data_IF_178069892298
#
_entry.id   IF_178069892298
#
_cell.length_a   1.000
_cell.length_b   1.000
_cell.length_c   1.000
_cell.angle_alpha   90.00
_cell.angle_beta   90.00
_cell.angle_gamma   90.00
#
_symmetry.space_group_name_H-M   'P 1'
#
loop_
_entity.id
_entity.type
_entity.pdbx_description
1 polymer ?
#
# COMPACT_ATOMS: atom_id res chain seq x y z
N UNK A 1 -15.57 6.56 -1.40
CA UNK A 1 -14.55 5.86 -1.83
C UNK A 1 -14.35 4.84 -2.35
N UNK A 2 -13.75 4.24 -2.94
CA UNK A 2 -13.30 2.98 -3.94
C UNK A 2 -11.90 2.68 -3.68
N UNK A 3 -11.50 1.36 -2.81
CA UNK A 3 -9.71 0.92 -3.68
C UNK A 3 -9.85 -0.33 -4.62
N UNK A 4 -8.70 -0.43 -5.26
CA UNK A 4 -8.65 -1.32 -6.51
C UNK A 4 -7.41 -1.77 -5.86
N UNK A 5 -6.75 -3.14 -5.97
CA UNK A 5 -6.00 -3.69 -6.12
C UNK A 5 -5.44 -3.85 -7.36
N UNK A 6 -3.83 -3.16 -8.37
CA UNK A 6 -4.24 -3.37 -9.40
C UNK A 6 -2.62 -4.07 -9.41
N UNK A 7 -2.43 -5.26 -8.71
CA UNK A 7 -1.54 -5.76 -8.01
C UNK A 7 0.15 -5.41 -7.91
N UNK A 8 0.85 -6.08 -7.33
CA UNK A 8 1.87 -6.31 -6.50
C UNK A 8 1.85 -4.80 -5.38
N UNK A 9 2.60 -3.57 -5.57
CA UNK A 9 2.59 -2.55 -4.54
C UNK A 9 0.91 -1.48 -4.97
N UNK A 10 1.05 -1.88 -6.53
CA UNK A 10 -0.16 -1.14 -7.08
C UNK A 10 -1.96 -0.74 -6.48
N UNK A 11 -2.31 0.32 -6.87
CA UNK A 11 -3.43 0.29 -5.87
C UNK A 11 -4.04 1.28 -6.50
N UNK A 12 -5.05 1.99 -7.22
CA UNK A 12 -5.99 2.76 -7.29
C UNK A 12 -7.23 2.79 -6.44
N UNK A 13 -6.86 4.74 -5.82
CA UNK A 13 -7.81 5.15 -4.70
C UNK A 13 -8.41 5.82 -5.46
N UNK A 14 -9.91 5.34 -5.63
CA UNK A 14 -10.97 6.41 -6.11
C UNK A 14 -11.40 7.04 -5.03
N UNK A 15 -11.57 8.49 -5.46
CA UNK A 15 -12.37 9.47 -4.37
C UNK A 15 -13.48 10.13 -4.62
N UNK A 16 -14.28 11.07 -4.69
CA UNK A 16 -15.38 11.59 -5.91
C UNK A 16 -14.42 12.72 -6.29
N UNK A 17 -13.41 13.52 -6.46
CA UNK A 17 -12.82 14.40 -6.98
C UNK A 17 -11.71 14.40 -7.68
N UNK A 18 -10.95 13.32 -7.01
CA UNK A 18 -9.04 12.54 -7.11
C UNK A 18 -8.82 11.08 -7.50
N UNK A 19 -7.97 10.90 -8.13
CA UNK A 19 -7.82 9.08 -8.29
C UNK A 19 -6.37 9.27 -8.17
N UNK A 20 -5.88 9.06 -6.98
CA UNK A 20 -4.43 8.27 -6.45
C UNK A 20 -4.18 7.16 -6.94
N UNK A 21 -3.16 6.98 -7.43
CA UNK A 21 -2.27 5.35 -7.65
C UNK A 21 -0.87 5.06 -7.25
N UNK A 22 -1.14 4.43 -6.31
CA UNK A 22 0.28 3.94 -5.48
C UNK A 22 0.98 3.07 -6.72
N UNK A 23 2.27 2.99 -6.79
CA UNK A 23 3.45 2.06 -6.92
C UNK A 23 3.15 1.59 -8.36
N UNK A 24 3.07 2.43 -9.16
CA UNK A 24 2.30 1.48 -10.49
C UNK A 24 3.74 0.50 -10.94
N UNK A 25 2.99 -0.85 -11.79
CA UNK A 25 4.12 -1.86 -11.92
C UNK A 25 4.31 -2.57 -12.90
N UNK A 26 5.30 -2.77 -14.29
CA UNK A 26 5.59 -2.95 -15.20
C UNK A 26 5.22 -4.57 -15.35
N UNK A 27 4.58 -5.11 -16.50
CA UNK A 27 4.22 -6.36 -16.55
C UNK A 27 5.09 -7.48 -16.25
N UNK A 28 6.34 -7.20 -16.16
CA UNK A 28 7.66 -8.29 -15.45
C UNK A 28 7.20 -8.47 -14.10
N UNK A 29 6.35 -8.05 -13.79
CA UNK A 29 6.31 -8.50 -12.23
C UNK A 29 5.21 -9.54 -12.33
N UNK A 30 4.47 -10.11 -13.46
CA UNK A 30 3.49 -10.60 -13.76
C UNK A 30 2.02 -9.76 -13.53
N UNK A 31 1.84 -8.61 -12.95
CA UNK A 31 0.71 -8.12 -13.16
C UNK A 31 0.85 -6.97 -14.15
N UNK A 32 -0.22 -7.23 -15.08
CA UNK A 32 -0.62 -6.33 -16.33
C UNK A 32 -1.42 -5.12 -15.47
N UNK A 33 -1.20 -3.91 -16.17
CA UNK A 33 -2.07 -2.72 -15.28
C UNK A 33 -2.34 -1.86 -16.82
N UNK A 34 -3.50 -2.16 -17.01
CA UNK A 34 -4.45 -1.76 -18.54
C UNK A 34 -4.81 0.17 -18.40
N UNK A 35 -4.36 1.14 -18.69
CA UNK A 35 -3.98 2.15 -18.60
C UNK A 35 -5.20 2.89 -17.47
N UNK A 36 -5.26 2.82 -16.52
CA UNK A 36 -5.71 3.39 -15.90
C UNK A 36 -6.11 4.85 -15.18
N UNK A 37 -7.27 5.59 -15.46
CA UNK A 37 -6.98 7.07 -15.05
C UNK A 37 -6.53 7.24 -13.73
N UNK A 38 -5.04 8.84 -13.47
CA UNK A 38 -5.28 9.14 -11.98
C UNK A 38 -4.65 10.36 -12.41
N UNK A 39 -5.09 11.16 -11.36
CA UNK A 39 -4.71 12.20 -11.09
C UNK A 39 -3.38 12.71 -10.43
N UNK A 40 -3.15 11.56 -9.35
CA UNK A 40 -1.70 11.94 -8.52
C UNK A 40 -1.20 10.43 -8.37
N UNK A 41 0.34 9.99 -8.81
CA UNK A 41 1.05 8.97 -8.71
C UNK A 41 1.97 9.51 -7.55
N UNK A 42 1.76 7.89 -6.49
CA UNK A 42 2.92 8.02 -5.20
C UNK A 42 3.82 6.86 -5.54
N UNK A 43 5.21 7.00 -5.71
CA UNK A 43 6.06 6.15 -5.76
C UNK A 43 6.96 6.00 -4.67
N UNK A 44 6.62 5.08 -3.82
CA UNK A 44 7.24 4.75 -2.10
C UNK A 44 8.70 4.15 -2.76
N UNK A 45 9.26 3.43 -3.73
CA UNK A 45 10.76 3.26 -4.21
C UNK A 45 11.06 3.73 -5.46
N UNK A 46 12.52 3.51 -4.98
CA UNK A 46 13.33 3.77 -6.41
C UNK A 46 13.62 2.18 -7.30
N UNK A 47 12.39 2.09 -7.39
CA UNK A 47 12.44 0.37 -8.13
C UNK A 47 11.79 0.69 -9.49
N UNK A 48 12.23 0.15 -10.43
CA UNK A 48 11.40 -0.37 -11.86
C UNK A 48 9.60 -1.29 -11.66
N UNK A 49 9.90 -1.82 -10.51
CA UNK A 49 8.71 -2.34 -10.35
C UNK A 49 7.35 -1.84 -9.48
N UNK A 50 8.34 -0.34 -8.89
CA UNK A 50 6.94 0.62 -8.39
C UNK A 50 6.79 1.82 -9.11
N UNK A 51 7.58 2.16 -10.47
CA UNK A 51 7.67 3.22 -11.04
C UNK A 51 7.36 2.83 -12.52
N UNK A 52 6.31 2.14 -12.99
CA UNK A 52 5.87 1.92 -14.10
C UNK A 52 4.56 3.12 -14.63
N UNK A 53 4.90 4.45 -13.82
CA UNK A 53 3.79 5.77 -14.77
C UNK A 53 3.25 5.55 -15.66
N UNK A 54 3.59 4.95 -16.65
CA UNK A 54 2.83 5.10 -18.55
C UNK A 54 1.85 4.55 -18.36
N UNK A 55 1.61 3.36 -17.15
CA UNK A 55 0.52 2.61 -17.28
C UNK A 55 -1.25 3.11 -16.93
N UNK A 56 -0.26 4.43 -16.10
CA UNK A 56 -1.17 5.44 -15.94
C UNK A 56 -2.07 6.63 -17.06
N UNK A 57 -2.83 6.82 -17.33
CA UNK A 57 -3.34 8.11 -17.94
C UNK A 57 -3.51 9.18 -17.55
N UNK A 58 -3.52 10.61 -18.11
CA UNK A 58 -3.68 11.54 -18.14
C UNK A 58 -2.54 12.37 -17.59
N UNK A 59 -2.33 13.51 -17.15
CA UNK A 59 -1.31 14.13 -16.67
C UNK A 59 -1.09 14.30 -15.08
N UNK A 60 -0.75 13.01 -14.52
CA UNK A 60 -0.82 13.09 -12.93
C UNK A 60 0.62 13.60 -12.21
N UNK A 61 0.35 14.23 -11.11
CA UNK A 61 1.44 14.66 -10.66
C UNK A 61 1.85 13.82 -9.85
N UNK A 62 3.50 13.54 -9.45
CA UNK A 62 3.94 12.83 -9.14
C UNK A 62 5.00 12.90 -8.04
N UNK A 63 4.34 12.47 -6.74
CA UNK A 63 5.21 12.47 -5.53
C UNK A 63 5.81 11.18 -5.42
N UNK A 64 7.07 11.68 -5.38
CA UNK A 64 8.35 10.47 -5.41
C UNK A 64 9.48 10.74 -4.18
N UNK A 65 9.51 11.88 -3.35
CA UNK A 65 9.81 11.99 -2.15
C UNK A 65 8.93 12.62 -0.86
N UNK A 66 9.62 12.54 0.43
CA UNK A 66 9.32 13.17 1.56
C UNK A 66 8.96 14.22 1.61
N UNK A 67 7.85 14.60 2.37
CA UNK A 67 7.17 16.30 2.79
C UNK A 67 5.56 15.75 2.90
N UNK A 68 5.04 16.91 2.89
CA UNK A 68 3.86 17.73 2.97
C UNK A 68 3.34 17.80 1.29
N UNK A 69 2.17 17.36 0.74
CA UNK A 69 1.75 17.50 -0.42
C UNK A 69 -0.26 18.05 -0.43
N UNK A 70 0.05 18.77 -0.85
CA UNK A 70 -1.76 18.75 -1.36
C UNK A 70 -1.84 18.78 -2.60
N UNK A 71 -2.76 18.12 -3.53
CA UNK A 71 -2.65 17.85 -4.95
C UNK A 71 -4.27 17.77 -5.16
N UNK A 72 -4.51 18.32 -6.09
CA UNK A 72 -6.18 18.21 -6.19
C UNK A 72 -7.85 17.99 -4.85
N UNK A 73 -7.00 18.74 -3.91
CA UNK A 73 -7.69 18.33 -2.51
C UNK A 73 -7.46 17.02 -2.03
N UNK A 74 -6.65 16.66 -2.20
CA UNK A 74 -5.88 15.09 -1.79
C UNK A 74 -4.82 15.51 -0.75
N UNK A 75 -4.64 15.02 0.73
CA UNK A 75 -3.57 15.55 1.25
C UNK A 75 -2.46 14.14 1.22
N UNK A 76 -1.54 14.43 1.03
CA UNK A 76 -0.41 13.41 1.24
C UNK A 76 1.14 14.05 2.25
N UNK A 77 1.05 12.74 3.33
CA UNK A 77 2.15 12.95 4.01
C UNK A 77 3.31 12.04 3.45
N UNK A 78 4.22 12.20 3.02
CA UNK A 78 5.13 11.17 2.57
C UNK A 78 6.55 11.10 3.69
N UNK A 79 6.39 9.85 4.28
CA UNK A 79 7.00 9.47 5.54
C UNK A 79 7.86 8.69 4.99
N UNK A 80 9.75 9.01 5.59
CA UNK A 80 11.05 8.45 4.82
C UNK A 80 10.53 6.94 5.82
N UNK A 81 11.18 6.04 5.54
CA UNK A 81 11.00 4.74 6.59
C UNK A 81 11.74 3.91 6.08
N UNK A 82 13.22 4.40 6.12
CA UNK A 82 14.56 3.32 5.38
C UNK A 82 15.38 4.27 6.54
N UNK A 83 15.77 2.66 7.49
CA UNK A 83 16.75 2.59 8.82
C UNK A 83 17.71 2.71 8.53
N UNK A 84 18.79 2.32 7.72
CA UNK A 84 19.93 1.86 7.39
C UNK A 84 20.53 2.49 6.72
N UNK A 85 21.25 4.15 6.85
CA UNK A 85 22.19 4.55 5.68
C UNK A 85 23.18 3.79 5.50
N UNK A 86 23.92 2.61 6.49
CA UNK A 86 25.07 1.91 5.95
C UNK A 86 24.74 0.58 5.87
N UNK A 87 23.72 0.27 5.20
CA UNK A 87 23.10 -0.96 4.48
C UNK A 87 23.90 -1.35 3.27
N UNK A 88 24.32 -1.23 2.57
CA UNK A 88 24.48 -1.40 0.98
C UNK A 88 23.27 -2.01 0.07
N UNK A 89 22.54 -2.72 0.82
CA UNK A 89 21.17 -3.68 0.26
C UNK A 89 19.94 -2.19 0.84
N UNK A 90 19.85 -0.87 1.24
CA UNK A 90 19.12 -0.41 1.50
C UNK A 90 18.39 0.22 1.03
N UNK A 91 16.86 0.07 0.56
CA UNK A 91 16.36 0.61 -0.52
C UNK A 91 15.40 2.14 -0.21
N UNK A 92 15.40 2.81 -0.62
CA UNK A 92 14.49 4.19 -0.35
C UNK A 92 13.11 3.50 -0.23
N UNK A 93 12.27 3.65 0.90
CA UNK A 93 10.96 3.54 0.72
C UNK A 93 10.82 4.71 2.08
N UNK A 94 9.32 4.92 0.91
CA UNK A 94 8.28 6.19 1.40
C UNK A 94 7.35 5.60 1.95
N UNK A 95 6.39 5.69 2.85
CA UNK A 95 5.11 5.31 3.10
C UNK A 95 3.90 6.83 3.02
N UNK A 96 3.12 6.28 2.25
CA UNK A 96 2.16 7.31 2.13
C UNK A 96 1.07 7.51 2.95
N UNK A 97 0.74 8.32 3.72
CA UNK A 97 -0.88 8.80 4.26
C UNK A 97 -1.33 9.53 3.66
N UNK A 98 -2.51 9.17 3.22
CA UNK A 98 -2.97 10.19 2.14
C UNK A 98 -4.62 10.14 2.29
N UNK A 99 -4.79 11.20 2.53
CA UNK A 99 -6.18 11.77 3.09
C UNK A 99 -7.21 11.75 2.03
N UNK A 100 -8.36 11.31 1.54
CA UNK A 100 -8.97 11.27 0.68
C UNK A 100 -10.66 10.27 1.20
N UNK A 101 -11.54 11.63 0.52
CA UNK A 101 -13.13 11.37 1.04
C UNK A 101 -13.62 11.40 2.46
N UNK A 102 -12.22 11.82 3.31
CA UNK A 102 -12.69 12.16 5.00
C UNK A 102 -12.01 10.86 5.36
N UNK A 103 -11.31 9.45 4.55
CA UNK A 103 -10.92 8.47 5.04
C UNK A 103 -9.42 8.72 4.83
N UNK A 104 -8.35 7.66 6.08
CA UNK A 104 -6.78 7.91 6.22
C UNK A 104 -6.13 7.02 5.86
N UNK A 105 -5.78 7.15 4.38
CA UNK A 105 -5.15 5.62 4.12
C UNK A 105 -3.78 5.72 3.97
N UNK A 106 -3.09 4.47 5.00
CA UNK A 106 -1.86 4.57 4.48
C UNK A 106 -0.89 3.47 3.90
N UNK A 107 -0.18 3.97 3.14
CA UNK A 107 0.60 2.93 2.09
C UNK A 107 1.53 2.96 2.25
N UNK A 108 2.54 1.42 3.16
CA UNK A 108 3.37 1.24 3.64
C UNK A 108 4.71 1.22 2.94
N UNK A 109 4.49 1.03 1.72
CA UNK A 109 5.69 0.95 0.02
C UNK A 109 6.13 -0.29 0.47
N UNK A 110 7.46 -1.06 0.09
CA UNK A 110 7.96 -1.90 0.24
C UNK A 110 8.96 -1.98 1.58
N UNK A 111 8.20 -1.71 2.69
CA UNK A 111 8.72 -1.44 3.80
C UNK A 111 9.35 -2.93 4.18
N UNK A 112 10.57 -3.16 4.85
CA UNK A 112 11.14 -4.04 5.34
C UNK A 112 11.66 -4.18 6.77
N UNK A 113 11.54 -3.14 7.64
CA UNK A 113 11.74 -3.44 9.11
C UNK A 113 10.16 -2.74 10.21
N UNK A 114 9.84 -2.91 11.02
CA UNK A 114 8.75 -2.54 11.69
C UNK A 114 9.19 -1.07 12.04
N UNK A 115 8.28 0.06 11.73
CA UNK A 115 8.50 1.37 12.14
C UNK A 115 9.34 1.72 13.64
N UNK A 116 10.05 2.25 13.43
CA UNK A 116 10.47 3.10 14.60
C UNK A 116 9.31 4.11 15.29
N UNK A 117 9.25 4.93 16.49
CA UNK A 117 8.29 5.42 16.98
C UNK A 117 7.94 6.63 16.27
N UNK A 118 8.72 7.61 16.31
CA UNK A 118 8.25 8.57 15.39
C UNK A 118 7.73 7.98 14.08
N UNK A 119 8.26 7.14 13.68
CA UNK A 119 7.45 6.81 12.15
C UNK A 119 6.37 6.52 12.30
N UNK A 120 6.11 5.26 13.62
CA UNK A 120 4.47 4.85 13.78
C UNK A 120 3.87 5.96 14.12
N UNK A 121 4.09 6.70 15.11
CA UNK A 121 2.97 8.31 15.27
C UNK A 121 2.58 8.85 14.28
N UNK A 122 3.59 9.17 13.20
CA UNK A 122 3.22 9.90 12.11
C UNK A 122 2.23 8.85 10.88
N UNK A 123 2.36 7.42 10.99
CA UNK A 123 1.61 6.62 10.12
C UNK A 123 0.16 6.16 10.78
N UNK A 124 0.38 6.15 12.18
CA UNK A 124 -0.75 5.55 13.20
C UNK A 124 -2.66 6.36 12.88
N UNK A 125 -3.31 6.13 13.30
CA UNK A 125 -4.51 6.38 12.58
C UNK A 125 -4.81 6.11 11.06
N UNK A 126 -4.22 5.55 11.20
CA UNK A 126 -4.97 5.01 9.07
C UNK A 126 -6.14 4.24 9.73
N UNK A 127 -7.06 4.90 8.56
CA UNK A 127 -8.44 4.00 8.65
C UNK A 127 -8.09 2.65 7.73
N UNK A 128 -7.26 2.88 6.35
CA UNK A 128 -6.93 2.10 5.88
C UNK A 128 -5.56 1.47 5.82
N UNK A 129 -5.19 0.70 6.06
CA UNK A 129 -3.49 0.66 6.46
C UNK A 129 -3.35 -0.75 4.90
N UNK A 130 -2.51 -0.12 3.86
CA UNK A 130 -1.86 -1.30 2.86
C UNK A 130 -0.44 -1.54 2.89
N UNK A 131 -0.34 -2.78 3.44
CA UNK A 131 0.67 -3.50 3.95
C UNK A 131 1.30 -4.63 3.39
N UNK A 132 2.93 -4.68 3.23
CA UNK A 132 3.56 -5.78 2.32
C UNK A 132 3.32 -6.65 3.22
N UNK A 133 3.33 -7.94 3.06
CA UNK A 133 3.30 -9.70 3.72
C UNK A 133 4.02 -10.25 3.32
N UNK A 134 4.72 -10.30 2.10
CA UNK A 134 5.20 -11.58 1.50
C UNK A 134 6.76 -11.93 1.58
N UNK A 135 7.12 -11.47 2.63
CA UNK A 135 8.62 -11.56 3.30
C UNK A 135 9.74 -11.32 2.11
N UNK A 136 10.60 -11.86 2.55
CA UNK A 136 12.28 -11.50 1.59
C UNK A 136 12.33 -10.49 1.70
N UNK A 137 12.13 -9.19 0.48
CA UNK A 137 12.27 -7.89 0.57
C UNK A 137 10.99 -6.88 0.41
N UNK A 138 10.47 -7.48 1.42
CA UNK A 138 9.48 -6.04 2.45
C UNK A 138 9.33 -7.11 3.48
N UNK A 139 8.50 -6.85 4.47
CA UNK A 139 7.51 -7.45 5.63
C UNK A 139 7.62 -9.06 5.57
N UNK A 140 7.71 -9.67 6.54
CA UNK A 140 7.40 -10.66 6.61
C UNK A 140 5.97 -10.87 7.39
N UNK A 141 5.32 -12.47 7.60
CA UNK A 141 4.15 -12.06 8.99
C UNK A 141 4.07 -11.63 9.98
N UNK A 142 5.12 -11.85 10.58
CA UNK A 142 6.07 -11.74 12.11
C UNK A 142 5.45 -10.40 12.28
N UNK A 143 6.93 -9.50 11.23
CA UNK A 143 7.13 -8.04 11.12
C UNK A 143 5.89 -7.42 10.77
N UNK A 144 4.76 -7.64 10.16
CA UNK A 144 3.68 -7.37 9.62
C UNK A 144 3.00 -7.33 10.62
N UNK A 145 2.73 -8.34 11.39
CA UNK A 145 1.83 -8.04 12.92
C UNK A 145 2.02 -7.54 13.83
N UNK A 146 3.37 -7.05 14.06
CA UNK A 146 4.53 -6.58 15.16
C UNK A 146 3.57 -4.87 14.53
N UNK A 147 3.96 -4.63 13.16
CA UNK A 147 3.71 -3.41 12.41
C UNK A 147 1.90 -2.60 12.73
N UNK A 148 1.42 -3.71 12.73
CA UNK A 148 -0.31 -3.46 12.69
C UNK A 148 -0.34 -3.31 14.35
N UNK A 149 0.05 -4.09 15.18
CA UNK A 149 -0.01 -3.63 17.07
C UNK A 149 0.57 -2.18 16.81
N UNK A 150 1.44 -2.09 16.42
CA UNK A 150 2.01 -0.28 16.31
C UNK A 150 1.21 0.66 16.06
N UNK A 151 0.42 0.40 14.71
CA UNK A 151 -0.36 1.14 14.01
C UNK A 151 -1.89 1.40 14.15
N UNK A 152 -2.44 0.04 14.73
CA UNK A 152 -3.67 0.15 15.09
C UNK A 152 -4.69 0.52 14.09
N UNK A 153 -4.44 -0.27 12.68
CA UNK A 153 -5.40 0.65 11.95
C UNK A 153 -6.79 -0.29 11.65
N UNK A 154 -7.85 0.44 11.54
CA UNK A 154 -8.97 -0.47 11.17
C UNK A 154 -9.50 -1.52 10.17
N UNK A 155 -8.77 -1.22 8.70
CA UNK A 155 -8.87 -1.67 7.80
C UNK A 155 -7.69 -1.96 7.23
N UNK A 156 -7.12 -3.77 6.80
CA UNK A 156 -6.10 -3.80 6.55
C UNK A 156 -6.31 -4.60 5.04
N UNK A 157 -5.20 -3.94 4.31
CA UNK A 157 -5.12 -4.95 3.08
C UNK A 157 -3.71 -4.98 2.51
N UNK A 158 -3.61 -6.47 2.87
CA UNK A 158 -2.32 -6.77 2.42
C UNK A 158 -1.72 -6.94 0.86
N UNK A 159 -0.40 -7.04 0.99
CA UNK A 159 -0.18 -6.64 -0.25
C UNK A 159 1.36 -7.27 -0.71
N UNK A 160 1.95 -7.41 -1.68
CA UNK A 160 2.94 -8.28 -2.23
C UNK A 160 3.44 -9.65 -1.81
N UNK A 161 2.01 -10.53 -1.71
CA UNK A 161 2.34 -12.10 -1.24
C UNK A 161 2.20 -12.68 -2.51
N UNK A 162 2.52 -13.51 -2.49
CA UNK A 162 2.38 -15.02 -3.97
C UNK A 162 1.17 -14.73 -4.44
N UNK A 163 1.24 -14.75 -5.63
CA UNK A 163 -0.34 -15.09 -6.35
C UNK A 163 0.36 -16.18 -7.51
N UNK A 164 -1.32 -15.86 -7.71
CA UNK A 164 -0.71 -16.97 -9.25
C UNK A 164 -0.17 -15.92 -10.87
N UNK A 165 -0.67 -14.74 -10.70
CA UNK A 165 0.16 -14.11 -11.29
C UNK A 165 2.10 -13.38 -11.46
N UNK A 166 1.75 -13.20 -9.85
CA UNK A 166 3.33 -12.56 -9.19
C UNK A 166 4.80 -13.34 -9.80
N UNK A 167 5.87 -12.88 -10.50
CA UNK A 167 7.05 -13.81 -11.01
C UNK A 167 8.18 -13.63 -9.78
N UNK A 168 8.22 -13.11 -8.58
CA UNK A 168 8.57 -13.31 -7.98
C UNK A 168 8.75 -14.90 -6.70
N UNK A 169 9.66 -14.60 -5.81
CA UNK A 169 9.72 -15.43 -4.18
C UNK A 169 9.13 -15.16 -3.07
N UNK A 170 7.97 -15.21 -2.92
CA UNK A 170 7.19 -14.35 -2.12
C UNK A 170 6.45 -15.32 -1.19
N UNK A 171 5.73 -15.52 0.13
CA UNK A 171 5.21 -15.88 1.43
C UNK A 171 3.83 -16.17 0.72
N UNK A 172 2.98 -16.80 1.04
CA UNK A 172 1.57 -16.88 0.32
C UNK A 172 0.79 -16.08 1.47
N UNK A 173 -0.20 -15.46 1.71
CA UNK A 173 -1.09 -14.66 2.79
C UNK A 173 -1.21 -15.45 3.56
N UNK A 174 -1.79 -16.62 3.69
CA UNK A 174 -2.45 -17.60 4.82
C UNK A 174 -1.63 -17.44 5.81
N UNK A 175 0.08 -17.39 5.53
CA UNK A 175 1.24 -17.03 6.34
C UNK A 175 0.94 -15.74 7.51
N UNK A 176 0.72 -14.80 7.15
CA UNK A 176 0.05 -13.68 7.57
C UNK A 176 -1.60 -13.97 8.43
N UNK A 177 -2.13 -14.31 8.03
CA UNK A 177 -3.74 -14.43 7.99
C UNK A 177 -3.38 -15.65 9.59
N UNK A 178 -2.59 -16.68 9.20
CA UNK A 178 -2.28 -17.28 10.30
C UNK A 178 -1.85 -17.09 11.77
N UNK A 179 -0.54 -15.86 11.27
CA UNK A 179 -0.22 -15.18 12.36
C UNK A 179 -0.81 -13.85 13.20
N UNK A 180 -1.52 -13.86 12.59
CA UNK A 180 -2.84 -12.99 12.64
C UNK A 180 -4.14 -13.17 13.90
N UNK A 181 -4.35 -15.04 13.60
CA UNK A 181 -4.88 -15.98 14.04
C UNK A 181 -6.52 -15.16 13.06
N UNK A 182 -6.35 -15.11 12.02
CA UNK A 182 -7.48 -14.47 11.63
C UNK A 182 -7.95 -15.61 10.35
N UNK A 183 -9.44 -15.49 9.86
CA UNK A 183 -9.67 -16.61 9.38
C UNK A 183 -9.50 -16.12 7.98
N UNK A 184 -9.69 -16.85 6.87
CA UNK A 184 -9.25 -16.54 5.01
C UNK A 184 -11.21 -16.17 4.89
N UNK A 185 -10.90 -14.87 4.60
CA UNK A 185 -12.09 -14.63 3.81
C UNK A 185 -11.50 -15.02 1.97
N UNK A 186 -13.05 -14.86 1.35
CA UNK A 186 -12.83 -14.47 0.00
C UNK A 186 -12.60 -13.03 -0.25
N UNK A 187 -11.40 -13.18 -1.54
CA UNK A 187 -10.82 -12.14 -1.96
C UNK A 187 -12.26 -11.10 -2.50
N UNK A 188 -12.38 -9.89 -2.54
CA UNK A 188 -13.53 -8.79 -3.11
C UNK A 188 -12.55 -8.15 -4.46
N UNK A 189 -13.42 -8.15 -5.03
CA UNK A 189 -13.23 -7.20 -6.31
C UNK A 189 -12.47 -5.64 -6.06
N UNK A 190 -12.83 -4.91 -4.74
CA UNK A 190 -12.79 -3.45 -4.75
C UNK A 190 -13.07 -3.40 -2.87
N UNK A 191 -12.74 -2.57 -2.03
CA UNK A 191 -12.95 -2.63 -1.01
C UNK A 191 -13.82 -0.79 -1.31
N UNK A 192 -15.15 -0.77 -1.30
CA UNK A 192 -15.94 0.24 -0.96
C UNK A 192 -16.36 0.86 0.82
N UNK A 193 -15.50 2.14 0.83
CA UNK A 193 -15.41 2.53 2.32
C UNK A 193 -16.51 4.47 2.52
N UNK A 194 -16.67 4.28 3.63
CA UNK A 194 -16.95 5.52 3.60
C UNK A 194 -16.68 5.73 5.25
N UNK A 195 -16.98 6.75 5.90
CA UNK A 195 -16.27 7.03 7.21
C UNK A 195 -17.33 5.94 8.41
N UNK A 196 -18.38 5.64 7.54
CA UNK A 196 -19.86 4.99 8.49
C UNK A 196 -19.10 3.45 8.58
N UNK A 197 -18.61 2.89 7.98
CA UNK A 197 -18.07 1.75 7.18
C UNK A 197 -17.13 1.04 7.89
N UNK A 198 -16.08 2.35 8.65
CA UNK A 198 -14.92 2.13 9.44
C UNK A 198 -15.10 1.05 10.79
N UNK A 199 -14.67 -0.42 10.64
CA UNK A 199 -15.10 -1.24 12.38
C UNK A 199 -14.38 -0.79 13.22
N UNK A 200 -14.72 -0.98 14.41
CA UNK A 200 -14.68 -0.73 15.71
C UNK A 200 -13.04 -1.61 15.84
N UNK A 201 -13.17 -2.33 15.04
CA UNK A 201 -11.82 -3.69 15.59
C UNK A 201 -11.20 -3.81 14.05
N UNK A 202 -10.46 -4.04 14.35
CA UNK A 202 -9.18 -4.13 13.01
C UNK A 202 -10.06 -5.60 11.85
N UNK A 203 -10.00 -5.21 10.66
CA UNK A 203 -10.35 -5.78 9.76
C UNK A 203 -9.35 -6.42 8.43
N UNK A 204 -9.21 -7.51 8.50
CA UNK A 204 -8.25 -8.13 7.36
C UNK A 204 -9.56 -8.11 5.40
N UNK A 205 -8.87 -7.69 5.07
CA UNK A 205 -9.70 -7.30 3.40
C UNK A 205 -8.72 -7.79 2.66
N UNK A 206 -8.86 -8.99 1.65
CA UNK A 206 -8.49 -9.87 0.99
C UNK A 206 -8.66 -8.82 -0.27
N UNK A 207 -8.15 -8.56 -1.52
CA UNK A 207 -8.61 -7.73 -3.06
C UNK A 207 -8.28 -8.86 -3.90
N UNK A 208 -9.09 -9.21 -4.92
CA UNK A 208 -8.20 -9.78 -6.37
C UNK A 208 -8.13 -8.92 -7.10
N UNK A 209 -6.76 -8.86 -7.69
CA UNK A 209 -5.59 -8.25 -8.86
C UNK A 209 -6.72 -8.16 -9.56
N UNK A 210 -7.00 -6.86 -10.23
CA UNK A 210 -7.79 -6.50 -11.34
C UNK A 210 -6.55 -5.27 -12.58
N UNK A 211 -6.11 -6.18 -13.24
CA UNK A 211 -5.41 -5.39 -14.49
C UNK A 211 -6.37 -5.25 -15.21
#
# INVERSE_FOLDING_TARGET
>A
MEIYWLGHGCFRLRGRDATVVTDPCPPTTGYRISRVPGDIITISQDAAESSYTQAVNGEPKLVTGPGEYEIAGVLISAIRTEHSPDDPDARRNIAYVIDLDDIRICHLGGLRQVPNADEAEALSAADVLIIPVGGGKVLDAAKAAETLSLLEPKIVLPMQYKTDASTGELDPVEKFLREMGAEAKPPESRLTVTRRDIPSDTSIVLLNYRG
#
